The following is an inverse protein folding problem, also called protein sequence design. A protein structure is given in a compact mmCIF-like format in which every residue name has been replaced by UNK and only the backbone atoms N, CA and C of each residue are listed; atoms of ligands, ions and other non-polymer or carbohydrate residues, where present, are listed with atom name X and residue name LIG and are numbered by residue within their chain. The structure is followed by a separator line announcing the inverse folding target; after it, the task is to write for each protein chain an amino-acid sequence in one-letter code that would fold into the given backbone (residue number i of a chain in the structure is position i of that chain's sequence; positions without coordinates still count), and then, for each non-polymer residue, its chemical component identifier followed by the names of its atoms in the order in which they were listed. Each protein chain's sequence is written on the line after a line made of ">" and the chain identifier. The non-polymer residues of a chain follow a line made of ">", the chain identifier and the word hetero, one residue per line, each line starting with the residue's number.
data_IF_630419326655
#
_entry.id   IF_630419326655
#
_cell.length_a   1.000
_cell.length_b   1.000
_cell.length_c   1.000
_cell.angle_alpha   90.00
_cell.angle_beta   90.00
_cell.angle_gamma   90.00
#
_symmetry.space_group_name_H-M   'P 1'
#
loop_
_entity.id
_entity.type
_entity.pdbx_description
1 polymer ?
#
# COMPACT_ATOMS: atom_id res chain seq x y z
N UNK A 1 16.91 -47.34 -6.77
CA UNK A 1 15.78 -46.52 -7.20
C UNK A 1 15.35 -45.84 -6.62
N UNK A 2 15.45 -44.13 -7.50
CA UNK A 2 14.84 -42.89 -6.49
C UNK A 2 13.04 -42.77 -6.90
N UNK A 3 12.80 -42.11 -5.80
CA UNK A 3 11.55 -41.49 -5.80
C UNK A 3 11.67 -39.90 -5.89
N UNK A 4 11.19 -39.63 -7.28
CA UNK A 4 11.15 -38.46 -7.39
C UNK A 4 10.05 -37.85 -8.26
N UNK A 5 8.93 -38.08 -7.64
CA UNK A 5 7.68 -37.46 -7.91
C UNK A 5 6.94 -36.67 -6.38
N UNK A 6 6.87 -35.23 -6.73
CA UNK A 6 6.13 -34.66 -6.15
C UNK A 6 6.90 -33.55 -5.05
N UNK A 7 7.39 -32.77 -6.33
CA UNK A 7 7.87 -31.22 -5.59
C UNK A 7 7.13 -30.29 -6.46
N UNK A 8 5.98 -30.50 -7.76
CA UNK A 8 5.58 -29.30 -8.57
C UNK A 8 3.87 -28.97 -8.40
N UNK A 9 3.58 -29.83 -7.04
CA UNK A 9 2.18 -29.30 -7.31
C UNK A 9 1.93 -28.57 -5.86
N UNK A 10 3.08 -27.98 -4.92
CA UNK A 10 2.95 -27.60 -3.82
C UNK A 10 2.37 -26.11 -4.52
N UNK A 11 3.37 -25.48 -5.28
CA UNK A 11 3.28 -24.61 -6.03
C UNK A 11 1.79 -23.58 -6.82
N UNK A 12 0.89 -24.72 -6.27
CA UNK A 12 -0.53 -24.05 -7.28
C UNK A 12 -1.36 -23.23 -6.51
N UNK A 13 -1.53 -23.22 -4.87
CA UNK A 13 -1.99 -22.52 -3.99
C UNK A 13 -1.57 -21.42 -3.46
N UNK A 14 -1.25 -20.62 -4.10
CA UNK A 14 -0.68 -19.27 -3.66
C UNK A 14 -1.10 -18.28 -4.36
N UNK A 15 -2.30 -18.49 -5.59
CA UNK A 15 -3.08 -17.34 -6.04
C UNK A 15 -3.59 -16.59 -5.25
N UNK A 16 -3.35 -15.63 -5.05
CA UNK A 16 -4.81 -14.67 -4.78
C UNK A 16 -5.11 -13.77 -5.06
N UNK A 17 -6.71 -13.40 -5.60
CA UNK A 17 -7.28 -12.56 -6.38
C UNK A 17 -5.95 -10.90 -6.50
N UNK A 18 -5.97 -10.60 -7.38
CA UNK A 18 -4.76 -9.36 -7.73
C UNK A 18 -5.87 -8.11 -7.97
N UNK A 19 -7.19 -7.82 -7.94
CA UNK A 19 -7.40 -6.77 -8.26
C UNK A 19 -7.84 -6.57 -6.04
N UNK A 20 -8.11 -8.08 -5.86
CA UNK A 20 -8.45 -7.65 -4.24
C UNK A 20 -6.75 -7.28 -3.36
N UNK A 21 -5.61 -7.50 -4.14
CA UNK A 21 -4.80 -7.20 -3.88
C UNK A 21 -4.15 -5.74 -3.61
N UNK A 22 -4.87 -5.47 -4.52
CA UNK A 22 -4.34 -3.60 -5.09
C UNK A 22 -5.42 -2.74 -4.74
N UNK A 23 -7.01 -3.37 -4.16
CA UNK A 23 -7.68 -2.64 -3.09
C UNK A 23 -7.32 -2.47 -2.12
N UNK A 24 -6.76 -3.81 -1.56
CA UNK A 24 -6.22 -3.59 0.13
C UNK A 24 -5.12 -2.76 -0.02
N UNK A 25 -4.43 -2.90 -0.51
CA UNK A 25 -3.18 -1.79 -0.64
C UNK A 25 -3.10 -0.31 -1.12
N UNK A 26 -4.21 0.04 -1.92
CA UNK A 26 -4.54 1.45 -2.27
C UNK A 26 -5.65 2.01 -0.68
N UNK A 27 -6.54 1.21 -0.16
CA UNK A 27 -7.13 1.40 0.98
C UNK A 27 -6.27 1.61 2.00
N UNK A 28 -5.42 1.10 2.19
CA UNK A 28 -4.38 1.35 3.26
C UNK A 28 -3.45 2.36 2.87
N UNK A 29 -3.11 3.06 1.96
CA UNK A 29 -2.07 3.94 1.30
C UNK A 29 -3.13 5.38 1.33
N UNK A 30 -4.32 4.98 1.18
CA UNK A 30 -5.17 6.23 0.91
C UNK A 30 -6.01 6.75 2.14
N UNK A 31 -6.08 5.77 2.97
CA UNK A 31 -6.76 5.69 4.04
C UNK A 31 -5.67 5.59 5.42
N UNK A 32 -4.65 6.05 5.44
CA UNK A 32 -3.58 5.77 6.23
C UNK A 32 -3.91 6.23 7.49
N UNK A 33 -4.50 7.43 7.71
CA UNK A 33 -4.72 8.49 8.75
C UNK A 33 -5.92 8.01 9.66
N UNK A 34 -6.67 7.05 9.06
CA UNK A 34 -7.85 6.27 9.88
C UNK A 34 -7.30 4.93 10.23
N UNK A 35 -6.70 4.32 8.90
CA UNK A 35 -6.21 2.85 8.79
C UNK A 35 -4.96 2.90 9.34
N UNK A 36 -4.29 2.97 10.49
CA UNK A 36 -2.90 2.53 10.83
C UNK A 36 -2.26 1.47 10.33
N UNK A 37 -0.86 1.58 9.04
CA UNK A 37 -0.84 0.71 8.63
C UNK A 37 0.92 1.64 8.02
N UNK A 38 1.74 0.52 8.78
CA UNK A 38 3.04 0.79 8.67
C UNK A 38 3.66 0.34 6.84
N UNK A 39 2.50 0.19 6.24
CA UNK A 39 2.71 -0.46 4.88
C UNK A 39 3.05 0.53 4.13
N UNK A 40 4.03 1.08 3.12
CA UNK A 40 4.30 2.09 2.33
C UNK A 40 4.67 1.36 0.72
N UNK A 41 4.76 0.68 0.90
CA UNK A 41 5.11 -0.09 -0.80
C UNK A 41 3.82 -1.83 -0.97
N UNK A 42 3.86 -2.16 -1.66
CA UNK A 42 3.25 -3.29 -2.45
C UNK A 42 3.90 -4.76 -2.18
N UNK A 43 5.25 -4.59 -2.24
CA UNK A 43 5.85 -5.47 -2.05
C UNK A 43 6.07 -5.98 -0.68
N UNK A 44 5.90 -4.89 0.41
CA UNK A 44 6.06 -5.07 1.82
C UNK A 44 4.78 -6.27 2.41
N UNK A 45 3.07 -5.52 1.86
CA UNK A 45 2.12 -6.42 1.84
C UNK A 45 2.57 -7.76 1.23
N UNK A 46 2.98 -7.94 0.14
CA UNK A 46 3.25 -8.95 -0.82
C UNK A 46 4.22 -9.45 0.56
N UNK A 47 5.07 -9.17 0.87
CA UNK A 47 5.98 -10.38 1.92
C UNK A 47 4.93 -10.04 3.07
N UNK A 48 4.78 -9.43 3.75
CA UNK A 48 3.62 -9.93 5.11
C UNK A 48 2.34 -10.94 4.83
N UNK A 49 1.82 -11.07 3.57
CA UNK A 49 0.89 -12.17 3.29
C UNK A 49 1.42 -13.31 3.06
N UNK A 50 2.32 -13.36 2.55
CA UNK A 50 2.73 -14.35 1.82
C UNK A 50 4.07 -15.42 3.18
N UNK A 51 4.44 -14.55 3.74
CA UNK A 51 5.36 -14.71 5.52
C UNK A 51 4.50 -15.70 5.98
N UNK A 52 5.37 -16.97 6.81
CA UNK A 52 4.42 -17.80 7.72
C UNK A 52 5.66 -17.08 9.35
N UNK A 53 6.68 -16.43 9.14
CA UNK A 53 7.73 -15.66 10.15
C UNK A 53 6.96 -14.72 10.77
N UNK A 54 6.19 -13.69 9.91
CA UNK A 54 5.77 -12.36 10.14
C UNK A 54 4.56 -12.15 10.85
N UNK A 55 3.87 -12.89 11.94
CA UNK A 55 3.06 -12.37 12.02
C UNK A 55 2.22 -11.51 12.78
N UNK A 56 3.47 -11.33 13.90
CA UNK A 56 3.03 -9.88 14.15
C UNK A 56 2.19 -9.07 13.88
N UNK A 57 3.18 -8.34 12.60
CA UNK A 57 2.73 -7.20 11.42
C UNK A 57 1.39 -7.67 10.99
N UNK A 58 1.57 -8.89 10.48
CA UNK A 58 -0.29 -9.19 9.60
C UNK A 58 -1.02 -9.61 10.71
N UNK A 59 -1.28 -9.75 12.06
CA UNK A 59 -2.11 -9.57 12.78
C UNK A 59 -1.87 -8.14 13.70
N UNK A 60 -1.16 -6.91 13.44
CA UNK A 60 -1.67 -5.36 13.96
C UNK A 60 -2.28 -5.27 13.04
N UNK A 61 -2.02 -5.56 11.89
CA UNK A 61 -2.96 -5.07 10.48
C UNK A 61 -4.18 -4.95 10.49
N UNK A 62 -4.01 -6.59 10.92
CA UNK A 62 -5.82 -7.45 10.84
C UNK A 62 -7.14 -6.57 11.29
N UNK A 63 -6.03 -6.79 13.22
CA UNK A 63 -6.90 -5.78 14.14
C UNK A 63 -7.04 -4.44 13.43
N UNK A 64 -6.51 -3.52 13.06
CA UNK A 64 -6.53 -1.83 12.62
C UNK A 64 -7.18 -2.14 11.59
N UNK A 65 -7.49 -2.57 10.64
CA UNK A 65 -8.82 -3.16 9.76
C UNK A 65 -9.95 -3.52 10.49
N UNK A 66 -10.19 -4.16 11.12
CA UNK A 66 -11.21 -4.86 11.82
C UNK A 66 -11.38 -3.61 13.12
N UNK A 67 -11.06 -3.09 13.80
CA UNK A 67 -11.20 -1.59 14.09
C UNK A 67 -11.73 -0.64 13.22
N UNK A 68 -11.44 -0.36 11.94
CA UNK A 68 -12.01 0.60 11.13
C UNK A 68 -13.31 0.20 10.80
N UNK A 69 -12.95 -1.54 10.60
CA UNK A 69 -14.37 -1.91 9.89
C UNK A 69 -15.38 -1.85 10.68
N UNK A 70 -15.29 -1.68 12.17
CA UNK A 70 -16.46 -1.72 13.54
C UNK A 70 -16.60 -0.30 13.53
N UNK A 71 -16.45 0.71 12.78
CA UNK A 71 -16.26 2.20 12.60
C UNK A 71 -15.86 2.78 14.28
N UNK A 72 -14.41 1.93 14.76
CA UNK A 72 -14.38 2.50 16.00
C UNK A 72 -12.89 3.06 15.40
N UNK A 73 -12.28 4.08 16.92
CA UNK A 73 -11.20 4.65 17.14
C UNK A 73 -10.13 3.98 17.01
N UNK A 74 -8.85 3.99 16.60
CA UNK A 74 -7.83 3.45 16.48
C UNK A 74 -7.27 2.90 18.05
N UNK A 75 -7.65 4.00 18.98
CA UNK A 75 -7.31 3.62 20.67
C UNK A 75 -8.37 2.76 21.20
N UNK A 76 -9.25 2.61 20.74
CA UNK A 76 -10.38 1.58 20.89
C UNK A 76 -9.93 -0.16 20.13
N UNK A 77 -8.83 -0.40 19.58
CA UNK A 77 -9.11 -1.19 18.83
C UNK A 77 -9.17 -2.79 19.87
N UNK A 78 -9.47 -3.52 19.33
CA UNK A 78 -10.31 -4.84 20.29
C UNK A 78 -9.05 -5.70 20.59
N UNK A 79 -8.94 -6.51 21.86
CA UNK A 79 -8.13 -7.52 22.02
C UNK A 79 -8.32 -9.06 20.82
N UNK A 80 -7.28 -9.93 20.76
CA UNK A 80 -7.20 -11.18 19.94
C UNK A 80 -8.48 -11.85 20.34
N UNK A 81 -8.47 -12.11 21.93
CA UNK A 81 -9.84 -12.96 22.18
C UNK A 81 -11.32 -12.16 21.70
N UNK A 82 -11.04 -11.31 21.28
CA UNK A 82 -12.60 -10.51 20.72
C UNK A 82 -12.68 -10.79 19.13
N UNK A 83 -11.91 -11.07 18.64
CA UNK A 83 -11.72 -11.56 17.24
C UNK A 83 -13.27 -12.07 16.29
N UNK A 84 -13.37 -13.59 17.25
CA UNK A 84 -13.99 -14.03 16.67
C UNK A 84 -15.80 -13.71 16.90
N UNK A 85 -15.97 -13.17 17.60
CA UNK A 85 -16.93 -12.54 17.89
C UNK A 85 -17.01 -11.08 16.79
N UNK A 86 -16.23 -10.24 17.40
CA UNK A 86 -16.59 -9.34 15.79
C UNK A 86 -16.23 -9.57 14.70
N UNK A 87 -15.46 -10.75 14.09
CA UNK A 87 -15.89 -11.24 12.82
C UNK A 87 -17.20 -11.66 12.65
N UNK A 88 -17.57 -12.39 13.36
CA UNK A 88 -19.35 -13.17 13.39
C UNK A 88 -20.65 -11.87 13.42
N UNK A 89 -20.06 -11.02 14.42
CA UNK A 89 -20.88 -9.71 13.68
C UNK A 89 -21.25 -9.19 12.88
N UNK A 90 -19.66 -8.83 12.08
CA UNK A 90 -19.58 -8.35 10.80
C UNK A 90 -20.04 -9.14 9.51
N UNK A 91 -19.72 -10.68 9.98
CA UNK A 91 -20.06 -11.66 8.76
C UNK A 91 -21.93 -11.49 8.70
N UNK A 92 -22.48 -11.80 10.01
CA UNK A 92 -23.75 -11.84 10.28
C UNK A 92 -24.49 -10.36 9.35
N UNK A 93 -24.06 -8.91 8.94
CA UNK A 93 -24.51 -7.56 8.59
C UNK A 93 -24.10 -7.98 7.46
N UNK A 94 -22.60 -8.60 7.05
CA UNK A 94 -22.17 -8.17 5.90
C UNK A 94 -21.96 -9.41 4.56
N UNK A 95 -23.19 -10.48 5.11
CA UNK A 95 -22.86 -11.91 4.77
C UNK A 95 -22.62 -11.85 2.90
N UNK A 96 -23.03 -10.93 2.28
CA UNK A 96 -23.50 -10.74 0.71
C UNK A 96 -21.86 -10.41 0.37
N UNK A 97 -21.35 -9.61 1.10
CA UNK A 97 -19.79 -9.55 0.50
C UNK A 97 -19.08 -10.92 0.88
N UNK A 98 -19.52 -11.43 1.93
CA UNK A 98 -18.88 -12.41 1.94
C UNK A 98 -18.67 -13.81 0.97
N UNK A 99 -20.00 -14.14 0.59
CA UNK A 99 -20.25 -14.71 -0.46
C UNK A 99 -20.04 -15.07 -1.45
N UNK A 100 -19.13 -13.77 -1.87
CA UNK A 100 -18.36 -13.90 -3.30
C UNK A 100 -17.05 -13.62 -3.28
N UNK A 101 -16.48 -14.12 -1.77
CA UNK A 101 -15.79 -14.29 -1.57
C UNK A 101 -14.61 -15.70 -0.71
N UNK A 102 -13.99 -16.74 -1.54
CA UNK A 102 -13.52 -18.11 -0.83
C UNK A 102 -12.87 -17.79 0.41
N UNK A 103 -13.24 -17.48 1.70
CA UNK A 103 -12.91 -17.21 2.44
C UNK A 103 -13.19 -18.40 3.59
N UNK A 104 -12.54 -19.02 4.71
CA UNK A 104 -13.38 -19.69 4.98
C UNK A 104 -13.57 -19.68 6.63
N UNK A 105 -14.51 -20.38 7.13
CA UNK A 105 -15.17 -19.83 8.67
C UNK A 105 -13.89 -20.13 9.53
N UNK A 106 -13.11 -20.90 9.65
CA UNK A 106 -11.84 -21.20 10.63
C UNK A 106 -11.10 -19.50 10.55
N UNK A 107 -11.25 -18.43 9.32
CA UNK A 107 -10.78 -17.51 9.76
C UNK A 107 -11.34 -16.21 10.39
N UNK A 108 -12.44 -16.59 10.35
CA UNK A 108 -13.46 -15.94 11.19
C UNK A 108 -13.47 -16.35 13.09
N UNK A 109 -13.24 -17.79 13.49
CA UNK A 109 -13.22 -18.40 14.12
C UNK A 109 -11.78 -18.02 15.14
N UNK A 110 -11.07 -17.90 14.84
CA UNK A 110 -9.70 -17.09 15.32
C UNK A 110 -9.03 -16.52 14.68
N UNK A 111 -8.15 -15.17 15.48
CA UNK A 111 -7.22 -14.82 14.93
C UNK A 111 -5.90 -15.93 14.31
N UNK A 112 -5.67 -16.65 14.81
CA UNK A 112 -4.70 -17.42 14.42
C UNK A 112 -5.05 -18.49 13.62
N UNK A 113 -6.10 -18.87 13.66
CA UNK A 113 -6.74 -19.64 12.41
C UNK A 113 -6.65 -19.09 11.04
N UNK A 114 -7.08 -17.35 11.30
CA UNK A 114 -6.57 -16.49 10.15
C UNK A 114 -5.47 -16.74 9.68
N UNK A 115 -4.24 -16.56 10.60
CA UNK A 115 -2.81 -16.40 10.31
C UNK A 115 -2.45 -17.55 9.97
N UNK A 116 -2.89 -18.73 10.23
CA UNK A 116 -2.78 -20.00 9.23
C UNK A 116 -3.25 -20.53 8.21
N UNK A 117 -4.17 -19.49 7.37
CA UNK A 117 -4.42 -19.63 6.19
C UNK A 117 -3.31 -19.34 5.19
N UNK A 118 -4.00 -19.47 4.05
CA UNK A 118 -2.91 -19.80 2.12
C UNK A 118 -3.04 -18.03 2.39
N UNK A 119 -2.46 -17.73 1.68
CA UNK A 119 -2.15 -16.06 1.19
C UNK A 119 -3.13 -15.66 0.78
N UNK A 120 -3.68 -16.65 -0.60
CA UNK A 120 -5.30 -16.53 -0.85
C UNK A 120 -6.43 -15.72 -0.12
N UNK A 121 -6.76 -16.62 0.81
CA UNK A 121 -7.58 -16.23 2.12
C UNK A 121 -7.13 -14.93 2.70
N UNK A 122 -6.10 -15.07 2.94
CA UNK A 122 -5.57 -14.14 3.89
C UNK A 122 -5.69 -12.58 3.06
N UNK A 123 -5.03 -12.51 2.10
CA UNK A 123 -5.75 -11.05 0.86
C UNK A 123 -7.38 -10.88 0.77
N UNK A 124 -8.07 -11.86 0.62
CA UNK A 124 -9.50 -12.07 0.64
C UNK A 124 -10.15 -11.31 1.67
N UNK A 125 -9.35 -11.83 3.01
CA UNK A 125 -10.39 -11.32 4.33
C UNK A 125 -9.98 -10.22 4.66
N UNK A 126 -9.12 -9.35 4.25
CA UNK A 126 -8.28 -8.25 4.48
C UNK A 126 -9.34 -6.80 3.63
N UNK A 127 -9.20 -7.79 2.18
CA UNK A 127 -10.05 -6.89 1.08
C UNK A 127 -11.74 -7.16 1.75
N UNK A 128 -12.26 -8.28 2.31
CA UNK A 128 -13.10 -7.92 3.12
C UNK A 128 -13.47 -6.74 4.20
N UNK A 129 -12.34 -6.67 5.08
CA UNK A 129 -12.59 -6.01 5.90
C UNK A 129 -12.33 -4.69 5.70
N UNK A 130 -11.55 -4.58 4.75
CA UNK A 130 -11.63 -2.72 3.82
C UNK A 130 -13.23 -2.49 3.02
N UNK A 131 -13.57 -3.49 2.47
CA UNK A 131 -15.00 -3.04 1.99
C UNK A 131 -15.42 -2.54 2.94
N UNK A 132 -15.87 -3.42 4.07
CA UNK A 132 -16.64 -3.26 5.28
C UNK A 132 -16.36 -1.76 5.58
N UNK A 133 -15.29 -1.49 5.69
CA UNK A 133 -14.32 -0.48 6.59
C UNK A 133 -14.94 1.21 5.20
N UNK A 134 -14.87 0.99 4.22
CA UNK A 134 -14.93 1.73 3.30
C UNK A 134 -16.60 2.57 3.15
N UNK A 135 -17.44 1.20 3.77
CA UNK A 135 -19.04 1.22 3.56
C UNK A 135 -19.90 1.89 4.78
N UNK A 136 -18.92 1.95 5.86
CA UNK A 136 -19.69 1.73 7.42
C UNK A 136 -18.97 3.10 8.42
N UNK A 137 -17.09 3.41 7.73
CA UNK A 137 -16.30 3.67 8.50
C UNK A 137 -16.59 5.67 8.15
N UNK A 138 -17.06 6.13 9.49
CA UNK A 138 -17.90 7.23 9.25
C UNK A 138 -16.18 8.58 9.28
N UNK A 139 -15.33 8.24 9.14
CA UNK A 139 -14.29 9.27 9.56
C UNK A 139 -13.71 9.24 7.50
N UNK A 140 -14.01 7.60 7.43
CA UNK A 140 -13.59 7.11 5.74
C UNK A 140 -14.25 8.35 4.84
N UNK A 141 -15.66 8.04 5.13
CA UNK A 141 -16.82 9.05 4.79
C UNK A 141 -16.86 10.46 4.92
N UNK A 142 -16.21 10.88 5.54
CA UNK A 142 -16.34 12.31 5.89
C UNK A 142 -14.91 12.99 5.11
N UNK A 143 -13.87 12.01 4.95
CA UNK A 143 -12.56 12.24 3.93
C UNK A 143 -12.95 12.09 2.76
N UNK A 144 -13.76 11.40 1.99
CA UNK A 144 -14.48 11.27 0.88
C UNK A 144 -14.89 12.53 0.65
N UNK A 145 -16.18 12.78 1.44
CA UNK A 145 -17.05 14.21 1.47
C UNK A 145 -16.43 15.32 1.33
N UNK A 146 -14.93 15.36 1.88
CA UNK A 146 -14.16 16.91 2.26
C UNK A 146 -13.34 16.76 1.16
N UNK A 147 -13.16 15.92 0.74
CA UNK A 147 -12.29 15.95 -0.57
C UNK A 147 -13.38 15.58 -2.16
N UNK A 148 -13.69 15.11 -2.14
CA UNK A 148 -15.12 15.36 -2.77
C UNK A 148 -15.44 17.08 -2.97
N UNK A 149 -15.77 17.95 -2.40
CA UNK A 149 -16.31 19.01 -2.37
C UNK A 149 -14.78 20.20 -2.42
N UNK A 150 -13.88 19.45 -2.06
CA UNK A 150 -12.35 20.18 -2.43
C UNK A 150 -12.42 19.95 -4.28
N UNK A 151 -12.75 19.49 -4.38
CA UNK A 151 -12.93 18.67 -5.85
C UNK A 151 -14.02 19.45 -6.46
N UNK A 152 -14.79 19.76 -6.44
CA UNK A 152 -16.21 20.51 -6.68
C UNK A 152 -15.93 21.99 -6.68
N UNK A 153 -15.18 22.38 -5.71
CA UNK A 153 -14.71 24.04 -5.05
C UNK A 153 -13.35 24.03 -5.97
N UNK A 154 -12.45 23.04 -6.50
CA UNK A 154 -11.40 23.41 -7.32
C UNK A 154 -11.96 23.36 -9.07
N UNK A 155 -12.83 23.35 -9.46
CA UNK A 155 -13.65 23.36 -10.78
C UNK A 155 -13.76 24.80 -10.93
N UNK A 156 -14.04 25.30 -10.24
CA UNK A 156 -14.36 26.64 -9.85
C UNK A 156 -12.91 27.73 -10.18
N UNK A 157 -11.74 27.31 -10.03
CA UNK A 157 -10.31 27.83 -9.96
C UNK A 157 -9.07 27.35 -10.64
N UNK A 158 -9.59 27.74 -11.99
CA UNK A 158 -7.97 27.26 -12.51
C UNK A 158 -6.49 26.29 -11.86
N UNK A 159 -6.79 25.18 -11.79
CA UNK A 159 -5.26 24.55 -12.12
C UNK A 159 -4.69 24.02 -10.66
N UNK A 160 -4.85 23.31 -9.84
CA UNK A 160 -4.41 22.67 -9.57
C UNK A 160 -3.94 21.08 -9.45
N UNK A 161 -4.06 20.32 -10.18
CA UNK A 161 -3.27 19.16 -9.96
C UNK A 161 -1.83 18.77 -8.82
N UNK A 162 -2.87 18.15 -7.71
CA UNK A 162 -2.67 16.78 -7.07
C UNK A 162 -2.84 16.40 -5.76
N UNK A 163 -4.26 16.29 -5.62
CA UNK A 163 -4.48 16.02 -4.51
C UNK A 163 -6.27 14.94 -4.75
N UNK A 164 -6.08 14.26 -5.40
CA UNK A 164 -7.55 13.11 -6.04
C UNK A 164 -6.51 11.99 -5.20
N UNK A 165 -8.11 11.70 -3.86
CA UNK A 165 -8.20 10.72 -4.20
C UNK A 165 -7.84 9.61 -4.95
N UNK A 166 -7.02 8.11 -4.39
CA UNK A 166 -6.39 7.56 -5.41
C UNK A 166 -7.94 6.80 -6.26
N UNK A 167 -8.18 6.94 -7.47
CA UNK A 167 -9.22 6.05 -7.99
C UNK A 167 -8.93 4.97 -8.06
N UNK A 168 -9.41 3.77 -7.39
CA UNK A 168 -9.08 2.28 -7.40
C UNK A 168 -9.26 2.07 -9.16
N UNK A 169 -8.77 2.41 -10.47
CA UNK A 169 -8.85 1.93 -11.37
C UNK A 169 -7.55 1.23 -12.07
N UNK A 170 -7.76 0.66 -12.75
CA UNK A 170 -6.43 0.22 -13.36
C UNK A 170 -5.89 1.73 -14.48
N UNK A 171 -4.88 1.55 -14.35
CA UNK A 171 -4.27 2.90 -14.77
C UNK A 171 -4.51 3.07 -16.16
N UNK A 172 -4.26 1.85 -17.21
CA UNK A 172 -5.06 1.75 -17.91
C UNK A 172 -5.06 -0.03 -18.32
N UNK A 173 -6.38 -0.11 -19.39
CA UNK A 173 -7.26 -1.19 -19.53
C UNK A 173 -7.02 -1.79 -21.27
N UNK A 174 -6.20 -2.20 -21.58
CA UNK A 174 -5.89 -2.39 -23.08
C UNK A 174 -5.99 -4.04 -23.38
N UNK A 175 -7.43 -4.24 -23.70
CA UNK A 175 -7.89 -5.47 -24.12
C UNK A 175 -8.43 -6.35 -23.36
N UNK A 176 -7.47 -7.15 -22.78
CA UNK A 176 -7.60 -8.11 -20.99
C UNK A 176 -6.29 -7.83 -20.42
N UNK A 177 -5.45 -6.75 -20.62
CA UNK A 177 -4.75 -6.62 -20.24
C UNK A 177 -4.64 -5.16 -18.91
N UNK A 178 -4.73 -5.70 -17.56
CA UNK A 178 -4.86 -4.17 -16.65
C UNK A 178 -3.73 -3.75 -16.14
N UNK A 179 -2.99 -2.99 -16.74
CA UNK A 179 -2.13 -2.02 -16.33
C UNK A 179 -2.42 -1.00 -14.86
N UNK A 180 -1.43 -1.05 -13.84
CA UNK A 180 -1.67 -1.29 -12.43
C UNK A 180 -0.36 0.07 -12.04
N UNK A 181 -0.82 1.14 -11.27
CA UNK A 181 0.39 2.24 -11.05
C UNK A 181 0.17 1.83 -9.19
N UNK A 182 1.44 1.60 -8.54
CA UNK A 182 1.39 1.67 -7.43
C UNK A 182 1.94 2.60 -6.40
N UNK A 183 2.13 2.85 -5.12
CA UNK A 183 2.78 3.69 -4.16
C UNK A 183 2.73 5.31 -4.58
N UNK A 184 2.98 5.41 -3.40
CA UNK A 184 2.99 7.26 -3.19
C UNK A 184 4.21 7.95 -3.43
N UNK A 185 5.09 6.91 -2.93
CA UNK A 185 6.93 7.78 -2.78
C UNK A 185 7.82 7.32 -4.24
N UNK A 186 7.07 6.17 -4.12
CA UNK A 186 7.95 5.06 -5.75
C UNK A 186 6.94 4.70 -6.19
N UNK A 187 6.94 5.37 -7.60
CA UNK A 187 5.76 4.69 -8.48
C UNK A 187 6.03 3.38 -8.76
N UNK A 188 5.37 2.46 -8.94
CA UNK A 188 5.41 1.20 -9.49
C UNK A 188 4.68 0.85 -10.61
N UNK A 189 5.20 0.40 -11.86
CA UNK A 189 3.80 -0.19 -12.70
C UNK A 189 4.41 -1.27 -13.27
N UNK A 190 2.66 -2.21 -12.98
CA UNK A 190 2.70 -3.69 -13.16
C UNK A 190 1.57 -3.93 -13.54
N UNK A 191 1.64 -5.14 -14.62
CA UNK A 191 0.67 -5.66 -15.33
C UNK A 191 0.40 -6.83 -14.76
N UNK A 192 -1.25 -6.87 -14.62
CA UNK A 192 -2.14 -8.10 -13.92
C UNK A 192 -2.44 -8.77 -15.91
N UNK A 193 -1.55 -9.98 -14.97
CA UNK A 193 -2.01 -10.72 -16.46
C UNK A 193 -3.22 -11.71 -16.10
N UNK A 194 -4.22 -11.84 -17.21
CA UNK A 194 -4.96 -12.91 -16.91
C UNK A 194 -5.23 -14.10 -17.33
N UNK A 195 -5.15 -15.22 -16.13
CA UNK A 195 -4.92 -16.41 -16.05
C UNK A 195 -6.07 -16.42 -16.75
N UNK A 196 -5.91 -17.98 -17.88
CA UNK A 196 -7.84 -18.82 -17.65
C UNK A 196 -8.27 -19.49 -17.18
N UNK A 197 -7.10 -19.07 -15.86
CA UNK A 197 -7.92 -20.32 -14.65
C UNK A 197 -8.32 -19.29 -13.68
N UNK A 198 -8.36 -17.68 -14.13
CA UNK A 198 -9.37 -17.08 -13.27
C UNK A 198 -8.73 -16.32 -11.79
N UNK A 199 -7.10 -17.24 -11.80
CA UNK A 199 -6.36 -16.14 -11.03
C UNK A 199 -5.22 -14.94 -11.53
N UNK A 200 -5.27 -13.70 -11.63
CA UNK A 200 -4.47 -13.41 -12.51
C UNK A 200 -2.99 -13.08 -11.44
N UNK A 201 -2.04 -12.76 -12.57
CA UNK A 201 -0.68 -12.42 -11.66
C UNK A 201 -0.52 -11.44 -12.11
N UNK A 202 -0.04 -10.07 -10.88
CA UNK A 202 1.02 -9.15 -10.99
C UNK A 202 2.49 -9.29 -11.18
N UNK A 203 2.68 -8.48 -12.79
CA UNK A 203 3.96 -8.57 -13.50
C UNK A 203 4.96 -7.16 -13.15
N UNK A 204 5.74 -6.98 -11.93
CA UNK A 204 6.53 -5.68 -11.91
C UNK A 204 7.27 -5.40 -13.39
N UNK A 205 6.58 -4.02 -14.14
CA UNK A 205 7.09 -3.82 -15.58
C UNK A 205 8.58 -2.75 -15.16
N UNK A 206 8.19 -1.99 -14.33
CA UNK A 206 8.59 -1.03 -13.89
C UNK A 206 8.97 -0.77 -12.34
N UNK A 207 9.98 0.18 -11.50
CA UNK A 207 9.81 1.23 -10.61
C UNK A 207 10.88 2.00 -10.80
N UNK A 208 11.99 2.20 -11.77
CA UNK A 208 12.76 3.07 -11.66
C UNK A 208 12.69 4.38 -13.19
N UNK A 209 13.14 5.03 -12.95
CA UNK A 209 13.13 6.17 -14.36
C UNK A 209 13.49 5.73 -15.55
N UNK A 210 14.79 4.75 -15.47
CA UNK A 210 15.12 4.28 -16.61
C UNK A 210 14.55 2.90 -16.97
N UNK A 211 13.60 2.00 -16.24
CA UNK A 211 12.94 0.71 -16.22
C UNK A 211 11.46 1.50 -17.05
N UNK A 212 11.00 2.91 -16.49
CA UNK A 212 9.84 3.49 -16.87
C UNK A 212 9.42 3.77 -18.27
N UNK A 213 11.21 4.57 -18.70
CA UNK A 213 11.50 4.97 -19.99
C UNK A 213 11.53 4.01 -21.14
N UNK A 214 12.25 2.38 -20.80
CA UNK A 214 12.39 1.53 -21.54
C UNK A 214 10.73 0.81 -21.74
N UNK A 215 9.97 0.55 -20.88
CA UNK A 215 8.66 0.03 -20.97
C UNK A 215 8.37 0.95 -21.96
N UNK A 216 7.87 2.55 -21.71
CA UNK A 216 7.52 3.16 -22.15
C UNK A 216 7.92 2.82 -24.08
N UNK A 217 9.16 3.03 -24.26
CA UNK A 217 9.28 2.57 -25.84
C UNK A 217 9.13 1.25 -26.32
N UNK A 218 8.91 0.21 -25.67
CA UNK A 218 8.51 -1.04 -25.66
C UNK A 218 7.15 -1.38 -26.12
N UNK A 219 6.34 -0.17 -25.11
CA UNK A 219 4.74 -0.10 -25.59
C UNK A 219 4.62 0.59 -26.67
N UNK A 220 5.68 1.82 -27.03
CA UNK A 220 5.19 2.77 -28.57
C UNK A 220 5.60 1.79 -29.52
N UNK A 221 6.53 1.05 -29.22
CA UNK A 221 7.02 0.03 -30.70
C UNK A 221 6.17 -1.60 -31.10
N UNK A 222 4.54 -0.82 -30.00
CA UNK A 222 3.59 -2.05 -29.98
C UNK A 222 2.55 -1.50 -31.64
N UNK A 223 2.09 -2.53 -32.11
CA UNK A 223 1.42 -1.92 -33.48
C UNK A 223 0.16 -1.22 -33.14
N UNK A 224 -1.26 -1.25 -31.99
CA UNK A 224 -1.89 -0.76 -31.95
C UNK A 224 -1.89 0.61 -30.93
N UNK A 225 -2.83 1.72 -31.33
CA UNK A 225 -2.55 3.10 -30.56
C UNK A 225 -2.80 2.91 -28.86
N UNK A 226 -3.82 2.41 -28.33
CA UNK A 226 -3.72 2.30 -26.84
C UNK A 226 -2.59 2.05 -26.18
N UNK A 227 -1.81 0.57 -26.85
CA UNK A 227 -0.12 0.96 -26.09
C UNK A 227 0.21 2.18 -25.65
N UNK A 228 0.35 3.02 -27.28
CA UNK A 228 0.70 4.14 -27.43
C UNK A 228 0.95 5.24 -26.65
N UNK A 229 -0.97 5.80 -26.63
CA UNK A 229 -1.61 6.39 -25.51
C UNK A 229 -0.86 5.89 -24.01
N UNK A 230 -0.84 4.88 -23.67
CA UNK A 230 -0.57 4.53 -22.19
C UNK A 230 0.89 4.78 -22.18
N UNK A 231 1.99 4.77 -23.11
CA UNK A 231 3.44 4.93 -22.64
C UNK A 231 3.62 6.48 -23.19
N UNK A 232 2.31 7.19 -23.84
CA UNK A 232 2.66 8.76 -24.06
C UNK A 232 2.24 9.17 -22.42
N UNK A 233 0.99 8.69 -21.64
CA UNK A 233 1.15 9.31 -20.06
C UNK A 233 2.07 8.56 -19.17
N UNK A 234 2.82 7.52 -19.46
CA UNK A 234 3.85 7.16 -18.38
C UNK A 234 5.23 8.59 -18.56
N UNK A 235 5.41 8.74 -19.94
CA UNK A 235 6.53 9.71 -20.51
C UNK A 235 6.08 11.17 -19.69
N UNK A 236 4.25 11.38 -20.22
CA UNK A 236 4.11 12.88 -19.55
C UNK A 236 3.96 12.83 -18.09
N UNK A 237 3.48 11.94 -17.04
CA UNK A 237 2.72 11.64 -16.12
C UNK A 237 3.77 11.49 -15.29
N UNK A 238 4.39 10.09 -15.12
CA UNK A 238 4.74 8.88 -14.24
C UNK A 238 6.16 9.35 -14.16
N UNK A 239 7.64 9.55 -15.28
CA UNK A 239 8.79 10.10 -15.61
C UNK A 239 9.01 11.24 -14.59
N UNK A 240 8.28 12.45 -14.86
CA UNK A 240 8.68 13.44 -14.59
C UNK A 240 8.33 13.57 -13.05
N UNK A 241 7.68 12.90 -12.54
CA UNK A 241 7.23 12.60 -11.24
C UNK A 241 8.28 11.54 -10.23
N UNK A 242 8.71 10.78 -11.17
CA UNK A 242 9.95 9.96 -10.33
C UNK A 242 11.05 11.05 -10.37
N UNK A 243 11.43 11.70 -11.56
CA UNK A 243 12.45 12.63 -11.33
C UNK A 243 12.86 13.05 -10.56
N UNK A 244 11.80 14.05 -10.24
CA UNK A 244 11.83 15.27 -8.94
C UNK A 244 11.96 14.52 -7.81
N UNK A 245 11.26 13.49 -7.81
CA UNK A 245 11.37 12.77 -6.20
C UNK A 245 12.58 12.15 -6.24
N UNK A 246 13.55 11.91 -7.09
CA UNK A 246 15.15 11.14 -7.52
C UNK A 246 16.01 12.64 -7.10
N UNK A 247 15.55 13.69 -7.72
CA UNK A 247 16.07 14.95 -7.47
C UNK A 247 16.08 15.32 -5.76
N UNK A 248 14.91 15.26 -5.43
CA UNK A 248 14.32 15.74 -3.86
C UNK A 248 15.44 14.45 -2.65
N UNK A 249 15.42 13.55 -2.79
CA UNK A 249 15.96 12.43 -2.54
C UNK A 249 17.25 13.18 -2.22
N UNK A 250 18.21 13.29 -3.63
CA UNK A 250 19.36 13.50 -4.01
C UNK A 250 20.09 14.83 -2.93
N UNK A 251 18.71 15.46 -2.98
CA UNK A 251 19.53 17.18 -2.31
C UNK A 251 19.33 16.44 -0.64
N UNK A 252 18.41 15.95 -0.16
CA UNK A 252 18.58 15.31 1.30
C UNK A 252 19.86 14.65 1.70
N UNK A 253 19.71 13.53 0.65
CA UNK A 253 21.00 12.89 1.21
C UNK A 253 22.12 13.82 1.09
N UNK A 254 22.45 14.23 -0.14
CA UNK A 254 23.89 15.54 0.46
C UNK A 254 23.42 16.45 1.52
N UNK A 255 22.63 17.50 1.84
CA UNK A 255 22.26 17.68 3.32
C UNK A 255 22.65 16.74 4.46
N UNK A 256 22.52 15.11 4.28
CA UNK A 256 22.48 14.71 5.50
C UNK A 256 24.29 14.06 5.51
N UNK A 257 24.32 13.92 4.18
CA UNK A 257 26.36 14.30 4.09
C UNK A 257 27.27 15.12 4.78
N UNK A 258 26.45 16.32 4.06
CA UNK A 258 27.21 17.41 5.06
C UNK A 258 26.94 18.04 6.51
N UNK A 259 25.51 17.73 6.95
CA UNK A 259 25.98 17.05 8.44
C UNK A 259 26.46 16.18 9.05
N UNK A 260 26.48 14.98 8.86
CA UNK A 260 27.69 14.04 9.16
C UNK A 260 28.95 14.52 9.16
N UNK A 261 29.28 15.32 7.50
CA UNK A 261 30.55 15.52 8.01
C UNK A 261 30.87 16.77 8.77
N UNK A 262 29.95 17.80 9.21
CA UNK A 262 30.23 18.75 10.08
C UNK A 262 30.23 18.43 11.64
N UNK A 263 29.90 16.60 11.83
CA UNK A 263 29.68 16.54 13.04
C UNK A 263 30.98 15.84 13.08
N UNK A 264 31.26 15.04 12.43
CA UNK A 264 32.16 13.39 12.60
C UNK A 264 33.52 14.84 13.16
N UNK A 265 34.02 15.82 12.77
CA UNK A 265 34.97 16.86 13.48
C UNK A 265 34.57 17.62 15.10
N UNK A 266 34.03 17.00 15.58
CA UNK A 266 33.57 17.38 17.24
C UNK A 266 34.16 16.35 17.87
N UNK A 267 35.15 16.73 18.23
CA UNK A 267 35.50 16.59 19.62
C UNK A 267 35.10 17.09 20.11
N UNK A 268 34.02 16.36 21.24
CA UNK A 268 33.34 16.88 22.56
C UNK A 268 34.88 16.22 23.53
N UNK A 269 35.08 18.09 23.70
CA UNK A 269 36.10 18.24 24.96
C UNK A 269 34.91 18.60 26.34
N UNK A 270 35.09 17.50 26.90
CA UNK A 270 34.36 17.46 28.22
C UNK A 270 35.60 18.22 29.17
N UNK A 271 35.01 19.92 28.93
CA UNK A 271 34.87 21.09 29.67
C UNK A 271 34.46 21.07 30.91
N UNK A 272 34.90 20.25 32.12
CA UNK A 272 34.37 21.41 33.10
C UNK A 272 34.58 22.72 33.44
N UNK A 273 33.44 23.12 32.93
CA UNK A 273 33.07 24.55 33.80
C UNK A 273 31.78 25.34 33.44
N UNK A 274 31.40 25.64 34.74
CA UNK A 274 30.49 26.48 35.43
C UNK A 274 29.70 27.22 34.57
N UNK A 275 28.58 27.56 34.40
CA UNK A 275 27.76 28.37 34.38
C UNK A 275 26.88 28.58 33.30
N UNK A 276 26.11 27.44 33.01
CA UNK A 276 24.97 27.65 31.53
C UNK A 276 24.49 29.13 30.94
N UNK A 277 24.66 28.35 29.62
CA UNK A 277 24.22 29.22 28.50
C UNK A 277 23.72 27.40 28.08
N UNK A 278 22.35 27.25 27.79
CA UNK A 278 21.88 26.18 27.05
C UNK A 278 21.58 26.74 25.90
N UNK A 279 22.47 25.92 24.80
CA UNK A 279 22.44 26.27 23.16
C UNK A 279 21.75 25.11 23.18
N UNK A 280 19.98 24.99 23.13
CA UNK A 280 19.11 24.18 22.79
C UNK A 280 19.66 23.55 21.48
N UNK A 281 20.17 22.99 20.96
CA UNK A 281 20.46 22.06 19.64
C UNK A 281 18.86 21.15 19.62
N UNK A 282 17.75 22.07 19.36
CA UNK A 282 16.60 20.95 19.49
C UNK A 282 17.12 20.16 17.90
N UNK A 283 17.49 18.65 18.40
CA UNK A 283 17.38 17.89 17.17
C UNK A 283 16.00 17.48 16.43
N UNK A 284 15.03 17.91 17.00
CA UNK A 284 13.62 17.74 17.34
C UNK A 284 13.07 18.43 15.87
N UNK A 285 13.77 19.78 15.88
CA UNK A 285 13.49 20.59 14.45
C UNK A 285 13.34 20.29 13.54
N UNK A 286 14.74 19.11 13.20
CA UNK A 286 14.19 18.48 11.99
C UNK A 286 13.22 17.34 11.62
N UNK A 287 13.16 16.43 12.28
CA UNK A 287 12.47 15.52 12.74
C UNK A 287 10.87 15.78 11.98
N UNK A 288 10.24 17.07 12.32
CA UNK A 288 9.03 17.71 12.07
C UNK A 288 8.89 18.08 10.47
N UNK A 289 10.66 18.30 10.16
CA UNK A 289 9.92 18.49 8.79
C UNK A 289 10.31 17.42 7.68
N UNK A 290 9.95 16.46 8.28
CA UNK A 290 10.60 14.90 7.55
C UNK A 290 9.06 14.33 7.54
N UNK A 291 8.16 15.28 7.74
CA UNK A 291 6.31 14.32 7.35
C UNK A 291 5.95 14.79 6.55
N UNK A 292 6.27 14.94 4.95
CA UNK A 292 5.70 15.79 3.93
C UNK A 292 6.34 14.86 3.16
#
# INVERSE_FOLDING_TARGET
>A
MSPAANSATELANVAYSPANFASVFAVLTTFASVIPSNIHEPEELYALVTSTESTDQLKDLSLNLLTSALNRKPKARPSEDQWPRHCTDLAATYVSLLKGLEVPEEAADSLDGFLQQTPAVRVDFLYWLCEIALMDNSSIKHLVDTEAEKGRKATNTTATTNDSLVRLQPFAEISKQRYWLFGSKTRQFYLESVSQKGKGKFELLAQTVDEFTSAAADLRAQRYNAPKELAGRLVSEVVPYLEAQVKKRGRVERALQRHAIANAHVHVYETRTRKRQRVNYNDDQLLDAFDF
#
